data_IF_195624795582
#
_entry.id   IF_195624795582
#
_cell.length_a   1.000
_cell.length_b   1.000
_cell.length_c   1.000
_cell.angle_alpha   90.00
_cell.angle_beta   90.00
_cell.angle_gamma   90.00
#
_symmetry.space_group_name_H-M   'P 1'
#
loop_
_entity.id
_entity.type
_entity.pdbx_description
1 polymer ?
#
# COMPACT_ATOMS: atom_id res chain seq x y z
N UNK A 1 -0.25 15.35 29.35
CA UNK A 1 -1.27 14.28 29.82
C UNK A 1 -1.14 12.72 29.06
N UNK A 2 -1.60 11.90 29.47
CA UNK A 2 -1.81 10.82 28.50
C UNK A 2 -2.57 9.71 29.05
N UNK A 3 -3.66 9.52 28.52
CA UNK A 3 -4.85 8.49 28.19
C UNK A 3 -4.84 7.23 28.12
N UNK A 4 -5.62 6.33 28.99
CA UNK A 4 -5.53 4.72 28.97
C UNK A 4 -6.48 4.08 28.48
N UNK A 5 -6.62 3.43 27.56
CA UNK A 5 -7.72 2.77 27.18
C UNK A 5 -7.49 1.31 26.83
N UNK A 6 -8.40 1.16 27.92
CA UNK A 6 -7.72 -0.86 28.10
C UNK A 6 -9.00 -1.40 26.93
N UNK A 7 -8.47 -2.33 26.26
CA UNK A 7 -8.92 -2.77 25.24
C UNK A 7 -9.39 -4.73 25.85
N UNK A 8 -9.07 -4.77 27.29
CA UNK A 8 -9.39 -6.25 27.92
C UNK A 8 -8.38 -6.22 28.92
N UNK A 9 -8.28 -7.63 29.50
CA UNK A 9 -7.24 -7.31 31.16
C UNK A 9 -6.06 -7.44 30.62
N UNK A 10 -5.58 -7.49 29.18
CA UNK A 10 -3.93 -7.40 28.61
C UNK A 10 -3.89 -6.81 27.57
N UNK A 11 -4.93 -6.02 27.46
CA UNK A 11 -4.31 -5.08 26.00
C UNK A 11 -4.75 -3.78 26.41
N UNK A 12 -3.98 -3.01 26.52
CA UNK A 12 -4.05 -1.27 26.44
C UNK A 12 -3.46 -0.62 25.31
N UNK A 13 -3.76 1.05 25.47
CA UNK A 13 -3.35 1.80 24.58
C UNK A 13 -3.67 2.83 24.95
N UNK A 14 -2.27 3.65 25.22
CA UNK A 14 -2.16 5.24 25.92
C UNK A 14 -2.61 5.85 24.31
N UNK A 15 -2.55 7.27 24.74
CA UNK A 15 -3.13 8.44 23.94
C UNK A 15 -2.79 9.98 24.66
N UNK A 16 -2.06 10.31 23.54
CA UNK A 16 -2.18 12.24 24.00
C UNK A 16 -3.16 12.53 23.70
N UNK A 17 -3.37 13.72 23.94
CA UNK A 17 -4.63 14.52 23.76
C UNK A 17 -5.86 14.52 24.68
N UNK A 18 -6.73 14.73 24.16
CA UNK A 18 -8.07 13.85 24.74
C UNK A 18 -8.60 12.31 23.84
N UNK A 19 -9.48 11.73 24.59
CA UNK A 19 -10.24 10.66 23.92
C UNK A 19 -12.23 11.00 24.12
N UNK A 20 -12.67 11.23 22.56
CA UNK A 20 -14.32 11.53 23.14
C UNK A 20 -14.73 10.95 22.22
N UNK A 21 -16.20 10.26 22.64
CA UNK A 21 -16.62 9.39 22.72
C UNK A 21 -17.74 10.45 21.68
N UNK A 22 -18.45 10.08 20.55
CA UNK A 22 -18.79 10.22 19.34
C UNK A 22 -20.17 9.13 19.17
N UNK A 23 -21.26 9.92 18.31
CA UNK A 23 -22.13 8.90 17.77
C UNK A 23 -22.61 8.88 16.23
N UNK A 24 -22.25 7.87 15.55
CA UNK A 24 -22.20 7.94 14.13
C UNK A 24 -23.05 6.60 14.15
N UNK A 25 -24.29 6.65 12.88
CA UNK A 25 -25.01 5.64 12.36
C UNK A 25 -25.36 4.50 13.60
N UNK A 26 -25.84 5.45 14.56
CA UNK A 26 -26.34 4.33 15.45
C UNK A 26 -25.69 4.03 16.87
N UNK A 27 -24.08 3.92 16.42
CA UNK A 27 -23.42 3.69 17.41
C UNK A 27 -22.19 4.22 18.02
N UNK A 28 -21.54 3.92 18.74
CA UNK A 28 -20.56 4.59 19.83
C UNK A 28 -19.03 4.79 18.75
N UNK A 29 -18.67 5.66 18.46
CA UNK A 29 -17.29 5.82 18.68
C UNK A 29 -15.76 6.46 19.46
N UNK A 30 -14.83 6.01 19.21
CA UNK A 30 -14.22 6.99 20.47
C UNK A 30 -13.17 7.35 19.26
N UNK A 31 -13.19 9.08 19.60
CA UNK A 31 -11.93 9.48 18.95
C UNK A 31 -11.00 9.91 19.29
N UNK A 32 -9.81 9.84 19.17
CA UNK A 32 -8.97 10.84 19.83
C UNK A 32 -8.08 12.25 19.24
N UNK A 33 -8.67 13.09 20.06
CA UNK A 33 -8.50 14.35 19.66
C UNK A 33 -7.12 15.18 19.86
N UNK A 34 -6.30 15.85 19.24
CA UNK A 34 -4.36 16.17 19.54
C UNK A 34 -4.37 16.60 18.89
N UNK A 35 -3.21 17.83 18.93
CA UNK A 35 -2.61 18.30 18.40
C UNK A 35 -1.85 17.51 16.86
N UNK A 36 -1.67 18.14 15.89
CA UNK A 36 -1.37 17.44 14.41
C UNK A 36 0.55 17.14 14.92
N UNK A 37 0.79 17.46 15.41
CA UNK A 37 2.45 17.35 15.32
C UNK A 37 2.71 15.76 16.42
N UNK A 38 1.47 16.41 17.29
CA UNK A 38 1.71 15.17 18.52
C UNK A 38 0.96 13.46 17.70
N UNK A 39 -0.24 13.83 17.03
CA UNK A 39 -0.48 12.93 15.79
C UNK A 39 0.64 12.31 15.16
N UNK A 40 1.35 13.03 14.50
CA UNK A 40 2.29 12.73 13.72
C UNK A 40 3.25 11.62 14.15
N UNK A 41 3.51 11.54 15.58
CA UNK A 41 4.36 10.98 16.41
C UNK A 41 4.77 9.94 16.14
N UNK A 42 3.03 9.25 16.09
CA UNK A 42 2.73 8.13 16.06
C UNK A 42 2.70 7.88 14.68
N UNK A 43 2.05 7.82 13.62
CA UNK A 43 2.18 7.72 12.13
C UNK A 43 3.62 7.45 11.41
N UNK A 44 4.36 9.24 11.84
CA UNK A 44 5.49 8.53 10.82
C UNK A 44 6.12 7.63 10.38
N UNK A 45 7.07 7.20 12.20
CA UNK A 45 7.45 5.70 12.36
C UNK A 45 6.62 4.44 12.40
N UNK A 46 5.38 4.51 12.06
CA UNK A 46 4.53 3.80 11.78
C UNK A 46 4.61 3.40 9.91
N UNK A 47 4.62 4.72 9.13
CA UNK A 47 4.50 4.41 7.84
C UNK A 47 5.78 4.59 7.59
N UNK A 48 6.79 4.94 7.84
CA UNK A 48 8.18 4.68 7.78
C UNK A 48 8.86 4.19 8.85
N UNK A 49 10.12 2.76 8.60
CA UNK A 49 10.80 3.07 9.94
C UNK A 49 11.89 3.77 10.57
N UNK A 50 11.70 4.35 11.75
CA UNK A 50 12.66 5.38 11.93
C UNK A 50 13.90 5.16 12.47
N UNK A 51 14.48 3.66 12.31
CA UNK A 51 15.41 3.35 11.86
C UNK A 51 16.20 3.31 10.82
N UNK A 52 15.42 4.39 9.67
CA UNK A 52 16.39 4.84 8.68
C UNK A 52 17.35 6.20 8.51
N UNK A 53 16.50 6.93 9.50
CA UNK A 53 17.48 7.82 10.20
C UNK A 53 18.60 7.84 10.17
N UNK A 54 19.44 6.61 10.80
CA UNK A 54 20.23 6.32 10.88
C UNK A 54 21.75 5.58 9.85
N UNK A 55 20.64 5.49 8.42
CA UNK A 55 20.98 4.75 7.20
C UNK A 55 21.49 6.00 6.39
N UNK A 56 22.54 5.50 5.67
CA UNK A 56 22.83 6.57 4.48
C UNK A 56 23.69 7.56 4.53
N UNK A 57 24.21 7.80 5.80
CA UNK A 57 25.13 9.16 6.53
C UNK A 57 23.98 9.95 6.36
N UNK A 58 22.78 9.98 7.15
CA UNK A 58 22.41 10.93 7.16
C UNK A 58 21.15 11.24 6.40
N UNK A 59 21.23 10.70 4.76
CA UNK A 59 19.98 10.68 4.30
C UNK A 59 18.95 10.11 4.57
N UNK A 60 18.59 8.89 5.28
CA UNK A 60 17.78 8.32 5.79
C UNK A 60 16.47 9.49 7.04
N UNK A 61 17.30 10.40 7.34
CA UNK A 61 16.66 11.50 8.85
C UNK A 61 15.95 12.01 7.08
N UNK A 62 16.19 12.80 5.85
CA UNK A 62 15.83 13.01 5.03
C UNK A 62 14.67 12.44 4.61
N UNK A 63 14.79 11.25 4.14
CA UNK A 63 13.26 10.55 3.80
C UNK A 63 12.39 10.79 4.80
N UNK A 64 12.58 10.24 6.61
CA UNK A 64 11.29 10.72 7.79
C UNK A 64 10.41 12.24 7.17
N UNK A 65 12.02 13.21 7.40
CA UNK A 65 11.48 14.59 7.39
C UNK A 65 10.60 14.71 5.76
N UNK A 66 10.62 14.04 4.63
CA UNK A 66 9.52 14.17 3.61
C UNK A 66 8.09 13.25 4.15
N UNK A 67 8.73 12.37 4.70
CA UNK A 67 7.20 11.36 4.85
C UNK A 67 6.87 12.24 6.04
N UNK A 68 7.17 12.81 6.96
CA UNK A 68 6.36 13.92 8.44
C UNK A 68 5.58 14.94 7.24
N UNK A 69 6.28 15.85 6.22
CA UNK A 69 5.24 16.77 5.49
C UNK A 69 4.40 15.72 4.97
N UNK A 70 4.60 14.83 3.99
CA UNK A 70 3.44 14.18 3.61
C UNK A 70 2.37 13.80 4.43
N UNK A 71 2.75 13.04 5.70
CA UNK A 71 1.53 12.58 6.53
C UNK A 71 1.26 14.08 6.94
N UNK A 72 1.57 15.16 7.45
CA UNK A 72 0.76 16.45 7.76
C UNK A 72 -0.14 16.90 6.92
N UNK A 73 0.44 16.70 5.48
CA UNK A 73 -0.69 17.58 4.75
C UNK A 73 -1.82 16.38 4.27
N UNK A 74 -1.29 15.23 3.77
CA UNK A 74 -2.77 14.42 3.82
C UNK A 74 -3.67 14.33 5.33
N UNK A 75 -3.05 14.18 6.32
CA UNK A 75 -4.63 14.70 7.10
C UNK A 75 -4.78 16.02 7.39
N UNK A 76 -4.10 16.85 7.48
CA UNK A 76 -4.71 18.39 7.21
C UNK A 76 -6.06 18.13 5.96
N UNK A 77 -5.60 17.47 4.85
CA UNK A 77 -6.50 17.88 3.57
C UNK A 77 -7.56 16.92 3.73
N UNK A 78 -7.31 15.57 4.84
CA UNK A 78 -8.24 14.76 4.69
C UNK A 78 -9.61 15.17 5.53
N UNK A 79 -11.11 14.63 5.25
CA UNK A 79 -12.11 14.51 5.88
C UNK A 79 -13.06 13.46 5.85
N UNK A 80 -12.27 12.58 6.01
CA UNK A 80 -13.25 11.35 6.09
C UNK A 80 -14.81 11.22 6.89
N UNK A 81 -15.34 11.68 8.00
CA UNK A 81 -16.18 11.64 8.90
C UNK A 81 -16.39 12.65 9.53
N UNK A 82 -17.87 12.75 9.50
CA UNK A 82 -18.26 14.12 10.63
C UNK A 82 -18.25 14.08 11.92
N UNK A 83 -17.60 13.30 12.38
CA UNK A 83 -17.18 13.19 13.60
C UNK A 83 -15.84 12.91 13.82
N UNK A 84 -15.17 12.74 12.75
CA UNK A 84 -13.48 12.31 12.79
C UNK A 84 -12.87 12.99 11.60
N UNK A 85 -12.08 13.29 11.50
CA UNK A 85 -11.33 14.01 10.32
C UNK A 85 -10.69 12.50 9.18
N UNK A 86 -10.22 11.64 10.46
CA UNK A 86 -9.30 10.77 9.44
C UNK A 86 -9.45 9.24 9.83
N UNK A 87 -9.11 8.32 9.53
CA UNK A 87 -9.14 6.95 10.26
C UNK A 87 -7.42 6.69 11.08
N UNK A 88 -7.43 5.44 11.94
CA UNK A 88 -6.45 5.31 11.99
C UNK A 88 -5.57 3.76 11.80
N UNK A 89 -6.12 3.28 10.51
CA UNK A 89 -5.83 2.02 10.07
C UNK A 89 -5.38 2.42 8.86
N UNK A 90 -4.95 1.67 7.72
CA UNK A 90 -4.46 1.49 6.66
C UNK A 90 -4.67 2.24 5.56
N UNK A 91 -6.58 2.19 5.96
CA UNK A 91 -7.47 3.07 5.12
C UNK A 91 -7.28 4.48 5.04
N UNK A 92 -6.52 4.93 5.89
CA UNK A 92 -6.32 6.21 6.04
C UNK A 92 -4.80 6.52 6.16
N UNK A 93 -3.72 6.66 7.40
CA UNK A 93 -2.48 6.56 8.30
C UNK A 93 -2.79 5.90 9.12
N UNK A 94 -1.64 4.90 9.40
CA UNK A 94 -1.60 3.97 10.66
C UNK A 94 -1.13 5.24 11.68
N UNK A 95 -2.23 5.03 13.20
CA UNK A 95 -2.25 5.30 13.86
C UNK A 95 -2.58 4.31 15.47
N UNK A 96 -1.53 4.38 15.98
CA UNK A 96 -1.83 3.43 17.57
C UNK A 96 -0.95 3.78 18.76
N UNK A 97 -2.06 5.58 18.22
CA UNK A 97 -1.34 6.21 20.24
C UNK A 97 -0.18 6.51 20.31
N UNK A 98 -0.02 6.61 21.68
CA UNK A 98 1.64 7.00 22.07
C UNK A 98 2.18 5.55 22.23
N UNK A 99 1.65 4.57 22.76
CA UNK A 99 2.20 3.45 23.59
C UNK A 99 1.06 1.88 23.66
N UNK A 100 1.47 1.14 23.62
CA UNK A 100 0.83 -0.08 23.46
C UNK A 100 0.91 -1.18 24.23
N UNK A 101 0.18 -1.96 24.79
CA UNK A 101 0.07 -3.34 25.57
C UNK A 101 -0.25 -4.19 25.10
N UNK A 102 0.37 -5.45 25.12
CA UNK A 102 -0.44 -6.44 24.68
C UNK A 102 0.30 -7.55 25.36
N UNK A 103 -0.11 -8.90 25.99
CA UNK A 103 -0.08 -10.24 26.69
C UNK A 103 1.21 -9.49 27.93
N UNK A 104 1.68 -9.09 28.27
CA UNK A 104 2.56 -8.63 29.23
C UNK A 104 3.94 -7.64 28.62
N UNK A 105 3.82 -7.61 27.01
CA UNK A 105 4.78 -6.75 26.77
C UNK A 105 4.50 -5.04 26.50
N UNK A 106 5.06 -4.56 26.13
CA UNK A 106 4.80 -3.06 26.50
C UNK A 106 5.64 -2.40 25.36
N UNK A 107 5.50 -1.58 24.55
CA UNK A 107 6.22 -0.60 23.60
C UNK A 107 5.75 0.40 23.10
N UNK A 108 6.88 1.67 22.81
CA UNK A 108 6.56 2.54 22.28
C UNK A 108 5.62 2.68 21.11
N UNK A 109 5.04 3.47 20.62
CA UNK A 109 5.20 3.67 19.08
C UNK A 109 5.17 4.95 18.08
N UNK A 110 6.03 5.71 19.20
CA UNK A 110 6.61 6.88 18.93
C UNK A 110 7.99 6.78 19.06
N UNK A 111 8.99 7.48 18.47
CA UNK A 111 10.50 7.24 17.87
C UNK A 111 11.17 8.98 18.37
N UNK A 112 12.51 8.52 18.90
CA UNK A 112 12.69 10.27 19.09
C UNK A 112 13.55 10.50 17.60
N UNK A 113 14.02 10.02 16.86
CA UNK A 113 14.45 10.10 15.22
C UNK A 113 13.63 10.63 14.25
N UNK A 114 11.94 10.01 14.55
CA UNK A 114 11.15 10.72 13.77
C UNK A 114 10.46 11.65 14.45
N UNK A 115 10.39 11.95 16.08
CA UNK A 115 9.95 13.23 16.28
C UNK A 115 10.73 14.64 16.18
N UNK A 116 12.81 13.98 15.85
CA UNK A 116 13.41 15.04 15.20
C UNK A 116 12.97 15.47 13.87
N UNK A 117 12.69 14.13 12.97
CA UNK A 117 12.19 15.02 11.69
C UNK A 117 11.05 15.32 11.49
N UNK A 118 10.13 15.09 12.55
CA UNK A 118 8.75 15.94 12.49
C UNK A 118 9.19 17.30 12.98
N UNK A 119 9.82 17.45 14.05
CA UNK A 119 10.19 19.00 14.71
C UNK A 119 10.98 19.99 13.13
N UNK A 120 11.96 19.51 12.84
CA UNK A 120 12.23 19.74 11.61
C UNK A 120 11.85 20.58 10.53
N UNK A 121 10.39 19.64 10.39
CA UNK A 121 9.68 20.04 9.62
C UNK A 121 8.04 20.88 10.01
N UNK A 122 8.32 21.59 10.98
CA UNK A 122 7.24 21.54 11.68
C UNK A 122 6.37 22.83 10.98
N UNK A 123 5.20 22.41 10.94
CA UNK A 123 4.20 23.98 10.00
C UNK A 123 4.03 23.50 8.40
N UNK A 124 5.54 22.74 8.24
CA UNK A 124 5.75 22.45 6.57
C UNK A 124 4.59 21.53 5.68
N UNK A 125 4.05 22.17 5.26
CA UNK A 125 2.84 21.06 4.07
C UNK A 125 3.07 21.83 2.59
N UNK A 126 2.82 20.10 1.95
CA UNK A 126 2.59 20.33 0.33
C UNK A 126 1.32 21.09 0.04
N UNK A 127 1.53 21.94 -1.10
CA UNK A 127 0.25 23.08 -1.41
C UNK A 127 0.02 22.34 -3.03
N UNK A 128 -1.37 22.33 -3.22
CA UNK A 128 -1.70 22.18 -4.84
C UNK A 128 -2.74 22.99 -5.19
N UNK A 129 -1.96 24.40 -5.93
CA UNK A 129 -3.19 25.73 -6.12
C UNK A 129 -3.02 26.01 -4.56
N UNK A 130 -4.55 26.50 -4.39
CA UNK A 130 -4.52 27.28 -3.10
C UNK A 130 -4.94 26.43 -1.77
N UNK A 131 -4.97 24.56 -1.82
CA UNK A 131 -5.29 24.12 -1.17
C UNK A 131 -3.65 23.43 -0.62
N UNK A 132 -4.20 22.45 0.97
CA UNK A 132 -3.42 21.68 1.17
C UNK A 132 -3.67 20.59 0.15
N UNK A 133 -2.13 20.13 -0.03
CA UNK A 133 -2.56 18.98 -1.16
C UNK A 133 -2.43 17.24 -0.34
N UNK A 134 -3.55 16.59 -0.74
CA UNK A 134 -4.06 15.12 -0.18
C UNK A 134 -2.65 14.33 -0.46
N UNK A 135 -1.70 14.40 0.16
CA UNK A 135 -0.60 13.70 -0.50
C UNK A 135 -0.21 12.35 -0.01
N UNK A 136 -1.06 11.49 -1.05
CA UNK A 136 -1.47 9.70 -0.51
C UNK A 136 0.27 8.95 -1.06
N UNK A 137 0.80 8.14 -0.06
CA UNK A 137 1.71 8.22 -0.29
C UNK A 137 1.26 6.19 0.24
N UNK A 138 2.49 5.07 -0.59
CA UNK A 138 2.34 3.55 -0.41
C UNK A 138 4.13 3.18 -0.50
N UNK A 139 4.44 1.70 -0.15
CA UNK A 139 5.32 1.30 0.35
C UNK A 139 6.55 0.99 -1.26
N UNK A 140 5.64 1.19 -2.53
CA UNK A 140 6.68 1.50 -3.74
C UNK A 140 5.52 1.53 -4.19
N UNK A 141 6.27 2.46 -5.81
CA UNK A 141 5.53 2.83 -6.84
C UNK A 141 5.58 1.83 -7.61
N UNK A 142 6.21 1.01 -7.91
CA UNK A 142 6.75 0.60 -8.85
C UNK A 142 7.87 0.75 -9.82
N UNK A 143 8.26 1.57 -9.85
CA UNK A 143 9.08 3.23 -10.72
C UNK A 143 7.72 4.25 -11.60
N UNK A 144 6.93 3.95 -10.93
CA UNK A 144 6.09 5.25 -11.65
C UNK A 144 5.20 5.64 -10.86
N UNK A 145 4.59 6.60 -10.26
CA UNK A 145 3.28 6.86 -9.68
C UNK A 145 2.40 6.97 -10.69
N UNK A 146 0.93 7.08 -10.13
CA UNK A 146 -0.26 6.95 -10.77
C UNK A 146 -0.99 8.70 -11.07
N UNK A 147 -0.92 8.24 -12.04
CA UNK A 147 -2.06 9.94 -12.31
C UNK A 147 -3.75 9.91 -11.53
N UNK A 148 -3.46 10.85 -10.70
CA UNK A 148 -5.05 10.65 -9.93
C UNK A 148 -5.43 12.07 -9.75
N UNK A 149 -5.11 12.65 -8.66
CA UNK A 149 -5.37 14.19 -8.05
C UNK A 149 -4.03 14.95 -9.30
N UNK A 150 -2.84 14.23 -8.84
CA UNK A 150 -1.85 14.90 -9.12
C UNK A 150 -0.74 13.83 -10.37
N UNK A 151 -0.11 14.84 -11.24
CA UNK A 151 0.24 13.63 -12.67
C UNK A 151 1.15 13.01 -11.84
N UNK A 152 1.27 11.50 -12.61
CA UNK A 152 2.30 10.73 -12.41
C UNK A 152 3.82 11.03 -12.80
N UNK A 153 4.37 10.50 -11.97
CA UNK A 153 5.90 10.36 -12.50
C UNK A 153 6.60 9.31 -12.24
N UNK A 154 7.75 9.64 -13.06
CA UNK A 154 9.00 8.52 -12.52
C UNK A 154 9.57 8.53 -11.20
N UNK A 155 9.85 7.36 -10.60
CA UNK A 155 10.31 7.21 -9.16
C UNK A 155 11.93 6.17 -9.59
N UNK A 156 12.69 6.83 -9.97
CA UNK A 156 13.65 5.99 -9.98
C UNK A 156 14.41 5.47 -8.90
N UNK A 157 13.58 6.02 -7.43
CA UNK A 157 14.43 4.79 -6.49
C UNK A 157 13.79 4.21 -6.08
N UNK A 158 12.32 3.04 -6.66
CA UNK A 158 11.75 2.44 -6.01
C UNK A 158 12.60 1.22 -6.33
N UNK A 159 13.40 1.39 -7.74
CA UNK A 159 14.05 -0.34 -7.78
C UNK A 159 15.39 -0.20 -7.08
N UNK A 160 15.53 -0.64 -6.01
CA UNK A 160 16.00 -0.85 -4.98
C UNK A 160 16.56 -2.38 -4.65
N UNK A 161 17.41 -2.62 -4.03
CA UNK A 161 17.55 -4.49 -3.72
C UNK A 161 16.40 -4.42 -2.27
N UNK A 162 16.65 -3.49 -1.52
CA UNK A 162 16.18 -3.43 0.10
C UNK A 162 14.53 -3.31 -0.07
N UNK A 163 14.02 -3.31 -1.19
CA UNK A 163 12.86 -2.76 -1.55
C UNK A 163 11.88 -3.99 -1.75
N UNK A 164 11.27 -5.08 -0.63
CA UNK A 164 11.00 -5.99 -1.12
C UNK A 164 9.04 -6.46 -2.09
N UNK A 165 9.21 -5.02 -2.38
CA UNK A 165 7.20 -5.00 -3.13
C UNK A 165 7.83 -4.18 -4.32
N UNK A 166 8.94 -3.57 -4.49
CA UNK A 166 9.24 -3.41 -6.35
C UNK A 166 8.91 -4.61 -7.03
N UNK A 167 9.64 -6.18 -6.98
CA UNK A 167 9.40 -7.01 -7.33
C UNK A 167 8.38 -7.86 -7.22
N UNK A 168 7.73 -8.35 -7.41
CA UNK A 168 7.00 -9.90 -6.50
C UNK A 168 6.02 -11.07 -7.90
N UNK A 169 5.90 -12.08 -7.04
CA UNK A 169 5.62 -13.41 -7.81
C UNK A 169 4.78 -13.39 -6.91
N UNK A 170 3.52 -13.77 -7.46
CA UNK A 170 1.90 -15.00 -6.40
C UNK A 170 2.12 -15.60 -7.68
N UNK A 171 1.60 -17.07 -7.02
CA UNK A 171 1.06 -17.73 -7.58
C UNK A 171 -0.44 -17.85 -7.37
N UNK A 172 -1.45 -17.98 -8.34
CA UNK A 172 -2.76 -18.09 -8.36
C UNK A 172 -3.25 -19.51 -8.84
N UNK A 173 -4.08 -20.28 -8.23
CA UNK A 173 -4.45 -21.49 -8.24
C UNK A 173 -5.65 -21.16 -9.62
N UNK A 174 -5.62 -21.95 -10.53
CA UNK A 174 -6.67 -22.10 -11.96
C UNK A 174 -8.20 -22.29 -11.28
N UNK A 175 -8.19 -23.52 -10.13
CA UNK A 175 -9.50 -23.49 -9.47
C UNK A 175 -10.10 -21.97 -9.15
N UNK A 176 -9.36 -21.37 -8.21
CA UNK A 176 -9.75 -20.13 -7.79
C UNK A 176 -10.11 -18.87 -8.76
N UNK A 177 -9.33 -18.85 -9.36
CA UNK A 177 -9.49 -17.87 -11.07
C UNK A 177 -10.92 -18.21 -11.62
N UNK A 178 -11.27 -19.73 -11.96
CA UNK A 178 -12.15 -20.29 -12.57
C UNK A 178 -13.99 -20.15 -12.13
N UNK A 179 -13.40 -20.10 -10.50
CA UNK A 179 -14.60 -19.65 -9.46
C UNK A 179 -14.87 -18.53 -9.75
N UNK A 180 -14.11 -17.64 -9.30
CA UNK A 180 -14.13 -16.05 -8.80
C UNK A 180 -14.96 -15.36 -10.55
N UNK A 181 -14.46 -15.97 -11.69
CA UNK A 181 -14.72 -15.35 -12.40
C UNK A 181 -16.05 -16.26 -13.50
N UNK A 182 -16.84 -17.47 -12.54
CA UNK A 182 -17.46 -18.34 -12.80
C UNK A 182 -17.40 -18.72 -14.57
N UNK A 183 -16.60 -18.94 -14.96
CA UNK A 183 -15.94 -19.81 -15.89
C UNK A 183 -15.43 -21.33 -15.96
N UNK A 184 -15.63 -22.40 -16.79
CA UNK A 184 -15.92 -23.60 -16.82
C UNK A 184 -14.35 -24.17 -17.05
N UNK A 185 -13.15 -22.87 -17.83
CA UNK A 185 -12.16 -23.61 -18.23
C UNK A 185 -11.35 -22.12 -18.68
N UNK A 186 -10.01 -22.00 -18.78
CA UNK A 186 -9.65 -21.10 -19.16
C UNK A 186 -7.82 -21.60 -19.86
N UNK A 187 -8.32 -20.64 -21.12
CA UNK A 187 -7.35 -21.22 -22.53
C UNK A 187 -6.03 -19.97 -22.28
N UNK A 188 -6.30 -18.82 -21.97
CA UNK A 188 -5.34 -17.87 -22.05
C UNK A 188 -6.35 -16.39 -20.92
N UNK A 189 -4.88 -16.04 -20.12
CA UNK A 189 -5.31 -15.04 -20.02
C UNK A 189 -4.49 -13.78 -20.43
N UNK A 190 -4.87 -12.79 -20.92
CA UNK A 190 -4.13 -11.41 -21.95
C UNK A 190 -4.28 -9.70 -21.61
N UNK A 191 -3.51 -9.51 -21.03
CA UNK A 191 -3.30 -7.76 -20.59
C UNK A 191 -3.87 -7.30 -22.08
N UNK A 192 -5.17 -6.63 -22.07
CA UNK A 192 -5.30 -6.05 -23.21
C UNK A 192 -5.30 -4.40 -23.37
N UNK A 193 -4.82 -3.62 -22.07
CA UNK A 193 -4.43 -2.08 -21.99
C UNK A 193 -3.26 -2.28 -20.83
N UNK A 194 -2.62 -1.22 -21.19
CA UNK A 194 -1.79 -0.76 -19.58
C UNK A 194 -2.19 0.83 -19.73
N UNK A 195 -1.58 1.12 -18.80
CA UNK A 195 -1.49 2.76 -18.49
C UNK A 195 -0.66 3.58 -19.02
N UNK A 196 0.51 2.90 -19.92
CA UNK A 196 1.40 3.54 -20.33
C UNK A 196 2.89 4.02 -20.07
N UNK A 197 2.47 4.13 -18.85
CA UNK A 197 3.71 4.48 -17.89
C UNK A 197 4.87 3.65 -17.11
N UNK A 198 5.64 3.85 -17.41
CA UNK A 198 6.89 2.84 -16.99
C UNK A 198 7.13 1.38 -17.89
N UNK A 199 7.92 0.31 -17.02
CA UNK A 199 8.40 -0.69 -17.43
C UNK A 199 7.36 -1.64 -18.19
N UNK A 200 7.52 -2.09 -18.76
CA UNK A 200 6.67 -3.24 -19.77
C UNK A 200 4.99 -2.59 -20.15
N UNK A 201 5.08 -1.22 -20.16
CA UNK A 201 3.91 -0.19 -20.36
C UNK A 201 2.98 -0.04 -19.37
N UNK A 202 2.98 -0.16 -18.31
CA UNK A 202 2.77 0.37 -17.02
C UNK A 202 1.59 -0.79 -16.53
N UNK A 203 0.49 -0.32 -15.94
CA UNK A 203 -0.20 -0.99 -14.87
C UNK A 203 -1.26 -1.72 -15.56
N UNK A 204 -1.80 -2.73 -15.29
CA UNK A 204 -2.99 -3.54 -16.58
C UNK A 204 -4.20 -2.25 -16.03
N UNK A 205 -5.16 -2.19 -17.11
CA UNK A 205 -5.95 -1.30 -17.18
C UNK A 205 -7.07 -2.62 -17.30
N UNK A 206 -6.92 -3.02 -18.38
CA UNK A 206 -7.83 -4.63 -18.91
C UNK A 206 -6.97 -5.42 -18.95
N UNK A 207 -7.62 -6.93 -19.03
CA UNK A 207 -7.42 -7.83 -19.34
C UNK A 207 -8.60 -8.55 -19.81
N UNK A 208 -8.57 -9.85 -20.63
CA UNK A 208 -9.47 -11.07 -20.66
C UNK A 208 -8.91 -12.39 -20.38
N UNK A 209 -9.71 -12.85 -20.17
CA UNK A 209 -9.83 -14.14 -19.52
C UNK A 209 -10.98 -15.03 -20.68
N UNK A 210 -10.13 -15.92 -21.39
CA UNK A 210 -10.94 -16.18 -22.69
C UNK A 210 -10.61 -18.05 -22.03
N UNK A 211 -12.04 -18.42 -22.76
CA UNK A 211 -12.13 -20.19 -22.25
C UNK A 211 -12.14 -20.89 -23.69
N UNK A 212 -11.32 -22.48 -23.67
CA UNK A 212 -11.66 -22.57 -24.95
C UNK A 212 -12.85 -22.91 -25.63
N UNK A 213 -13.85 -22.45 -25.26
CA UNK A 213 -15.36 -22.46 -26.04
C UNK A 213 -15.56 -21.01 -26.85
N UNK A 214 -14.84 -20.27 -26.38
CA UNK A 214 -14.84 -19.11 -27.25
C UNK A 214 -15.23 -17.63 -26.21
N UNK A 215 -15.74 -18.29 -24.97
CA UNK A 215 -16.24 -16.90 -23.62
C UNK A 215 -14.86 -15.71 -23.90
N UNK A 216 -15.21 -15.00 -23.48
CA UNK A 216 -14.09 -14.32 -23.02
C UNK A 216 -15.00 -13.01 -21.81
N UNK A 217 -13.88 -13.03 -20.97
CA UNK A 217 -14.22 -11.89 -19.76
C UNK A 217 -13.38 -10.93 -19.79
N UNK A 218 -14.09 -10.02 -20.15
CA UNK A 218 -13.21 -8.81 -19.66
C UNK A 218 -13.05 -8.40 -18.01
N UNK A 219 -11.87 -8.07 -17.58
CA UNK A 219 -11.63 -8.12 -16.12
C UNK A 219 -10.95 -6.52 -16.14
N UNK A 220 -11.30 -5.69 -15.13
CA UNK A 220 -10.02 -4.54 -14.82
C UNK A 220 -8.45 -4.89 -13.99
N UNK A 221 -7.61 -4.10 -14.39
CA UNK A 221 -6.77 -4.87 -13.80
C UNK A 221 -7.16 -4.42 -12.00
N UNK A 222 -7.72 -3.56 -11.99
CA UNK A 222 -7.52 -3.17 -10.48
C UNK A 222 -8.63 -4.28 -9.53
N UNK A 223 -9.85 -4.72 -10.45
CA UNK A 223 -10.97 -5.87 -9.48
C UNK A 223 -10.22 -6.88 -9.20
N UNK A 224 -9.03 -7.36 -10.52
CA UNK A 224 -8.02 -8.61 -10.35
C UNK A 224 -6.86 -8.50 -9.30
N UNK A 225 -6.31 -7.10 -9.32
CA UNK A 225 -5.84 -6.97 -8.15
C UNK A 225 -6.22 -7.33 -7.15
N UNK A 226 -7.11 -6.68 -6.71
CA UNK A 226 -8.55 -6.87 -5.69
C UNK A 226 -8.65 -8.43 -4.79
N UNK A 227 -9.15 -8.96 -6.21
CA UNK A 227 -10.04 -9.98 -5.77
C UNK A 227 -9.03 -11.17 -5.23
N UNK A 228 -7.37 -11.47 -6.14
CA UNK A 228 -6.58 -11.76 -5.72
C UNK A 228 -5.39 -11.46 -4.76
N UNK A 229 -5.55 -10.57 -4.16
CA UNK A 229 -4.93 -9.89 -2.94
C UNK A 229 -3.61 -9.34 -3.63
N UNK A 230 -3.25 -8.86 -4.80
CA UNK A 230 -2.29 -8.58 -5.41
C UNK A 230 -1.77 -7.73 -4.90
N UNK A 231 -0.12 -7.11 -5.14
CA UNK A 231 0.52 -6.06 -4.65
C UNK A 231 0.06 -4.71 -5.27
N UNK A 232 -0.57 -5.28 -6.48
CA UNK A 232 -0.22 -3.59 -6.78
C UNK A 232 -0.89 -4.26 -8.49
N UNK A 233 -1.78 -3.11 -9.21
CA UNK A 233 -2.34 -3.67 -10.94
C UNK A 233 -1.33 -3.37 -11.74
N UNK A 234 0.12 -3.88 -11.48
CA UNK A 234 1.42 -3.34 -12.18
C UNK A 234 2.25 -4.98 -12.53
N UNK A 235 1.57 -5.75 -13.42
CA UNK A 235 2.17 -6.96 -13.53
C UNK A 235 1.99 -7.53 -14.86
N UNK A 236 2.51 -8.86 -14.99
CA UNK A 236 2.12 -9.91 -16.37
C UNK A 236 1.42 -10.89 -15.49
N UNK A 237 1.16 -11.50 -16.40
CA UNK A 237 0.80 -12.98 -16.35
C UNK A 237 1.53 -13.86 -17.06
N UNK A 238 2.22 -15.37 -16.24
CA UNK A 238 2.79 -16.43 -17.08
C UNK A 238 1.38 -17.49 -16.72
N UNK A 239 1.55 -18.29 -17.64
CA UNK A 239 0.40 -19.45 -17.50
C UNK A 239 1.50 -20.77 -17.85
N UNK A 240 1.36 -21.39 -16.81
CA UNK A 240 2.03 -22.84 -15.99
C UNK A 240 3.38 -22.95 -15.55
N UNK A 241 4.39 -24.12 -15.22
CA UNK A 241 5.24 -23.50 -14.57
C UNK A 241 6.29 -22.89 -14.99
N UNK A 242 6.98 -22.60 -14.15
CA UNK A 242 8.55 -21.38 -14.07
C UNK A 242 9.25 -21.49 -15.46
N UNK A 243 9.52 -22.77 -16.28
CA UNK A 243 10.70 -23.77 -16.77
C UNK A 243 9.86 -24.45 -18.20
N UNK A 244 8.27 -24.04 -18.49
CA UNK A 244 7.82 -24.66 -19.69
C UNK A 244 8.03 -23.76 -20.86
N UNK A 245 8.50 -24.14 -21.40
CA UNK A 245 9.00 -23.71 -22.50
C UNK A 245 7.92 -23.33 -23.43
N UNK A 246 8.36 -22.10 -24.91
CA UNK A 246 7.13 -21.51 -24.96
C UNK A 246 6.31 -22.48 -26.03
N UNK A 247 6.50 -23.82 -26.40
CA UNK A 247 5.74 -24.27 -26.99
C UNK A 247 4.35 -25.12 -25.99
N UNK A 248 3.19 -24.02 -25.74
CA UNK A 248 2.82 -24.76 -24.74
C UNK A 248 1.60 -26.40 -25.28
N UNK A 249 2.03 -27.31 -24.03
CA UNK A 249 1.55 -29.00 -24.21
C UNK A 249 0.01 -28.95 -23.70
N UNK A 250 -0.89 -29.32 -24.36
CA UNK A 250 -1.83 -29.73 -24.41
C UNK A 250 -2.20 -30.22 -22.95
N UNK A 251 -1.48 -30.24 -22.36
CA UNK A 251 -1.49 -30.55 -20.84
C UNK A 251 -1.88 -29.65 -19.73
N UNK A 252 -2.56 -30.06 -18.77
CA UNK A 252 -3.09 -29.01 -17.70
C UNK A 252 -1.79 -28.21 -16.72
N UNK A 253 -2.12 -27.12 -16.62
CA UNK A 253 -1.13 -25.93 -15.97
C UNK A 253 -2.11 -25.83 -14.53
N UNK A 254 -2.24 -26.11 -13.07
CA UNK A 254 -3.49 -25.77 -12.25
C UNK A 254 -2.71 -24.16 -11.64
N UNK A 255 -1.58 -23.88 -12.43
CA UNK A 255 -0.86 -22.49 -11.82
C UNK A 255 -0.67 -21.66 -12.41
N UNK A 256 -1.32 -20.17 -12.26
CA UNK A 256 -0.75 -19.34 -13.00
C UNK A 256 -0.37 -17.74 -11.79
N UNK A 257 1.07 -17.73 -12.84
CA UNK A 257 1.60 -16.60 -11.75
C UNK A 257 1.53 -15.23 -12.23
N UNK A 258 1.47 -14.20 -11.22
CA UNK A 258 1.22 -13.04 -11.70
C UNK A 258 3.31 -12.78 -10.94
N UNK A 259 3.66 -11.80 -12.17
CA UNK A 259 4.76 -10.83 -11.65
C UNK A 259 4.77 -9.40 -11.95
N UNK A 260 5.74 -8.81 -11.06
CA UNK A 260 5.85 -7.56 -11.50
C UNK A 260 7.20 -7.01 -12.03
N UNK A 261 7.67 -6.32 -12.73
CA UNK A 261 9.26 -5.95 -12.71
C UNK A 261 10.00 -6.58 -13.33
N UNK A 262 9.92 -8.29 -13.81
CA UNK A 262 10.45 -9.12 -14.64
C UNK A 262 10.42 -8.80 -16.32
N UNK A 263 11.84 -8.70 -16.85
CA UNK A 263 11.81 -9.04 -18.42
C UNK A 263 11.55 -10.18 -18.59
N UNK A 264 11.98 -10.93 -20.12
CA UNK A 264 11.07 -12.15 -19.82
C UNK A 264 13.35 -13.00 -20.03
N UNK A 265 13.89 -12.00 -20.18
CA UNK A 265 15.15 -12.27 -19.75
C UNK A 265 15.52 -12.98 -18.44
N UNK A 266 15.46 -11.98 -17.68
CA UNK A 266 15.55 -11.94 -15.99
C UNK A 266 14.20 -13.57 -15.81
N UNK A 267 13.13 -13.14 -16.19
CA UNK A 267 12.31 -14.69 -15.92
C UNK A 267 13.31 -15.95 -16.31
N UNK A 268 13.69 -15.88 -17.36
CA UNK A 268 14.69 -17.32 -18.02
C UNK A 268 15.53 -17.41 -16.94
N UNK A 269 16.13 -16.44 -16.36
CA UNK A 269 17.52 -16.18 -15.60
C UNK A 269 16.94 -17.14 -14.29
N UNK A 270 15.89 -16.74 -13.56
CA UNK A 270 15.16 -17.75 -12.51
C UNK A 270 14.65 -18.74 -12.66
N UNK A 271 14.99 -19.02 -13.61
CA UNK A 271 14.47 -20.85 -14.34
C UNK A 271 15.19 -21.14 -13.83
#
# INVERSE_FOLDING_TARGET
VTLQLCEGSNTATWYRGELRAARYEGNQRTVNALPLEQYLRSVVPREMPASWADEGGGSGAIALQVQAVAARSYSLAESRYTYAKTCDTTSCQVYEGRESRSGGSQWSNEDSRSDTAIAATAGLVRMWGDQVARTEFSASTGGHTITVDFPGVPDDGDDVAINPVHRWTEALSLADVLAAYNINDLYEAVVVSRDGFGDDGGRVEDLELRTRSGQVVTVSGYDFQWEFGLKSKWYTIEYGPPNASTSFPEERYDEYRVTSGYTTEELERLX
#
